data_IF_886644083494
#
_entry.id   IF_886644083494
#
_cell.length_a   1.000
_cell.length_b   1.000
_cell.length_c   1.000
_cell.angle_alpha   90.00
_cell.angle_beta   90.00
_cell.angle_gamma   90.00
#
_symmetry.space_group_name_H-M   'P 1'
#
loop_
_entity.id
_entity.type
_entity.pdbx_description
1 polymer ?
#
# COMPACT_ATOMS: atom_id res chain seq x y z
N UNK A 1 -6.71 16.70 -63.45
CA UNK A 1 -6.30 16.66 -61.70
C UNK A 1 -5.65 15.57 -61.02
N UNK A 2 -5.34 16.38 -60.22
CA UNK A 2 -3.68 15.82 -59.39
C UNK A 2 -2.85 14.44 -59.77
N UNK A 3 -2.02 15.00 -60.28
CA UNK A 3 -0.71 15.23 -59.36
C UNK A 3 0.04 14.35 -57.94
N UNK A 4 1.66 13.70 -58.52
CA UNK A 4 2.64 13.02 -57.58
C UNK A 4 3.94 12.87 -57.95
N UNK A 5 4.29 13.87 -58.10
CA UNK A 5 5.63 14.60 -58.61
C UNK A 5 6.98 13.60 -57.16
N UNK A 6 7.77 13.13 -57.58
CA UNK A 6 8.63 13.96 -57.21
C UNK A 6 9.42 13.95 -56.35
N UNK A 7 10.88 14.12 -55.61
CA UNK A 7 12.02 14.18 -56.13
C UNK A 7 13.01 13.85 -55.58
N UNK A 8 14.12 12.64 -56.17
CA UNK A 8 15.63 12.67 -56.01
C UNK A 8 16.65 13.29 -54.58
N UNK A 9 17.05 12.25 -54.58
CA UNK A 9 18.69 12.90 -54.37
C UNK A 9 19.61 11.81 -54.21
N UNK A 10 20.59 12.02 -55.17
CA UNK A 10 21.96 10.88 -55.46
C UNK A 10 23.38 11.10 -54.75
N UNK A 11 23.77 9.68 -54.84
CA UNK A 11 25.21 9.50 -54.96
C UNK A 11 26.02 10.59 -54.22
N UNK A 12 27.25 9.77 -53.06
CA UNK A 12 28.05 9.68 -53.85
C UNK A 12 29.45 8.90 -52.34
N UNK A 13 30.24 7.61 -53.01
CA UNK A 13 31.15 7.25 -52.68
C UNK A 13 31.36 6.72 -50.95
N UNK A 14 31.83 5.23 -50.58
CA UNK A 14 32.86 4.97 -50.32
C UNK A 14 34.32 5.64 -49.93
N UNK A 15 34.78 5.37 -48.53
CA UNK A 15 36.14 5.79 -48.36
C UNK A 15 36.40 5.20 -47.11
N UNK A 16 36.91 3.64 -47.54
CA UNK A 16 37.69 3.37 -46.26
C UNK A 16 38.52 4.09 -45.38
N UNK A 17 38.30 4.78 -43.67
CA UNK A 17 40.06 4.60 -43.19
C UNK A 17 39.98 3.84 -41.76
N UNK A 18 40.74 2.79 -42.00
CA UNK A 18 40.94 2.95 -40.17
C UNK A 18 41.51 3.52 -39.43
N UNK A 19 40.75 3.08 -38.06
CA UNK A 19 40.96 4.15 -37.54
C UNK A 19 40.18 3.97 -36.11
N UNK A 20 40.83 2.78 -35.34
CA UNK A 20 40.60 2.66 -33.53
C UNK A 20 40.57 3.42 -32.94
N UNK A 21 39.46 4.41 -32.34
CA UNK A 21 39.54 5.53 -31.39
C UNK A 21 38.65 4.97 -29.87
N UNK A 22 38.99 4.94 -29.15
CA UNK A 22 38.48 4.71 -27.69
C UNK A 22 37.11 5.21 -27.38
N UNK A 23 36.26 4.31 -27.12
CA UNK A 23 34.64 5.30 -26.04
C UNK A 23 35.19 5.33 -24.87
N UNK A 24 35.78 6.38 -24.94
CA UNK A 24 35.74 6.84 -23.06
C UNK A 24 34.34 7.68 -22.84
N UNK A 25 34.03 7.19 -21.72
CA UNK A 25 33.15 7.79 -20.62
C UNK A 25 32.97 9.03 -21.17
N UNK A 26 32.15 9.75 -20.80
CA UNK A 26 31.24 10.70 -20.29
C UNK A 26 29.65 11.13 -20.79
N UNK A 27 28.93 10.99 -19.18
CA UNK A 27 27.80 12.00 -19.18
C UNK A 27 26.73 11.88 -20.01
N UNK A 28 25.10 10.98 -19.13
CA UNK A 28 23.77 11.91 -19.02
C UNK A 28 23.32 10.80 -18.83
N UNK A 29 22.92 9.96 -17.80
CA UNK A 29 22.44 10.94 -16.45
C UNK A 29 22.48 10.24 -15.31
N UNK A 30 23.29 11.12 -14.46
CA UNK A 30 22.83 10.64 -13.00
C UNK A 30 21.32 11.11 -12.73
N UNK A 31 20.50 9.87 -12.60
CA UNK A 31 19.22 10.00 -11.59
C UNK A 31 18.43 8.81 -12.21
N UNK A 32 18.99 7.46 -11.39
CA UNK A 32 18.42 6.42 -10.71
C UNK A 32 18.79 6.30 -9.49
N UNK A 33 18.49 6.64 -8.17
CA UNK A 33 18.35 5.60 -7.06
C UNK A 33 17.79 4.52 -7.14
N UNK A 34 18.96 3.77 -7.23
CA UNK A 34 18.56 2.15 -7.19
C UNK A 34 17.03 2.09 -6.74
N UNK A 35 15.85 1.83 -7.02
CA UNK A 35 14.77 1.01 -6.64
C UNK A 35 14.62 0.06 -5.93
N UNK A 36 15.05 0.17 -4.93
CA UNK A 36 15.09 -0.52 -3.69
C UNK A 36 13.70 -1.40 -3.81
N UNK A 37 13.80 -2.45 -4.27
CA UNK A 37 12.83 -3.68 -4.59
C UNK A 37 12.36 -3.45 -2.73
N UNK A 38 10.55 -3.78 -3.32
CA UNK A 38 9.73 -3.82 -2.32
C UNK A 38 9.90 -5.38 -1.79
N UNK A 39 10.32 -5.61 -0.31
CA UNK A 39 10.43 -6.64 0.19
C UNK A 39 9.68 -6.99 0.98
N UNK A 40 8.96 -8.55 0.55
CA UNK A 40 7.67 -8.92 0.72
C UNK A 40 8.07 -10.19 1.87
N UNK A 41 7.64 -10.20 2.74
CA UNK A 41 7.34 -11.78 3.95
C UNK A 41 5.66 -12.28 3.44
N UNK A 42 5.69 -13.28 2.91
CA UNK A 42 4.25 -14.15 2.96
C UNK A 42 4.20 -15.30 4.13
N UNK A 43 2.81 -14.87 4.81
CA UNK A 43 2.74 -15.94 5.45
C UNK A 43 1.17 -16.05 5.61
N UNK A 44 1.19 -17.22 5.24
CA UNK A 44 0.08 -18.34 5.06
C UNK A 44 0.01 -20.14 5.88
N UNK A 45 -1.22 -20.38 6.24
CA UNK A 45 -0.53 -21.73 6.60
C UNK A 45 -0.99 -23.11 5.51
N UNK A 46 -1.43 -22.56 4.39
CA UNK A 46 -1.02 -23.51 3.02
C UNK A 46 0.12 -23.42 2.54
N UNK A 47 0.25 -23.98 2.29
CA UNK A 47 2.36 -24.44 1.36
C UNK A 47 1.55 -24.12 -0.53
N UNK A 48 0.94 -24.64 -1.12
CA UNK A 48 0.03 -23.86 -2.10
C UNK A 48 0.12 -22.53 -1.89
N UNK A 49 -0.66 -21.91 -1.54
CA UNK A 49 -0.80 -20.81 -1.61
C UNK A 49 0.22 -19.71 -1.44
N UNK A 50 1.32 -19.90 -0.12
CA UNK A 50 2.44 -19.35 -0.38
C UNK A 50 3.55 -19.28 -1.71
N UNK A 51 3.28 -20.50 -2.39
CA UNK A 51 3.96 -20.49 -3.02
C UNK A 51 3.62 -19.82 -4.72
N UNK A 52 2.85 -20.20 -4.93
CA UNK A 52 1.71 -19.44 -5.75
C UNK A 52 1.58 -17.65 -5.58
N UNK A 53 1.91 -17.55 -4.42
CA UNK A 53 1.98 -15.90 -4.11
C UNK A 53 3.05 -15.14 -4.65
N UNK A 54 4.02 -16.30 -3.99
CA UNK A 54 5.91 -16.27 -4.20
C UNK A 54 6.13 -15.89 -6.12
N UNK A 55 5.53 -17.18 -6.75
CA UNK A 55 5.53 -16.93 -8.17
C UNK A 55 4.77 -15.39 -8.25
N UNK A 56 3.68 -15.60 -8.54
CA UNK A 56 3.12 -14.23 -8.87
C UNK A 56 3.88 -13.03 -8.60
N UNK A 57 4.58 -12.79 -7.35
CA UNK A 57 4.88 -11.35 -6.78
C UNK A 57 6.74 -11.33 -7.68
N UNK A 58 7.25 -12.65 -7.55
CA UNK A 58 8.68 -12.77 -7.82
C UNK A 58 8.71 -12.03 -9.77
N UNK A 59 6.95 -12.44 -10.43
CA UNK A 59 7.16 -12.01 -11.63
C UNK A 59 6.88 -10.16 -11.81
N UNK A 60 7.30 -9.56 -10.28
CA UNK A 60 7.04 -7.90 -10.80
C UNK A 60 8.80 -7.55 -10.50
N UNK A 61 9.21 -6.71 -11.51
CA UNK A 61 10.44 -6.49 -11.53
C UNK A 61 10.74 -5.25 -9.78
N UNK A 62 10.33 -5.02 -9.48
CA UNK A 62 10.40 -3.96 -8.05
C UNK A 62 9.62 -4.84 -6.96
N UNK A 63 9.35 -5.93 -6.87
CA UNK A 63 9.45 -6.92 -5.70
C UNK A 63 10.17 -8.15 -5.43
N UNK A 64 10.52 -7.88 -4.03
CA UNK A 64 11.43 -9.27 -3.82
C UNK A 64 10.55 -10.11 -2.39
N UNK A 65 10.18 -11.30 -2.92
CA UNK A 65 9.63 -12.38 -1.55
C UNK A 65 11.36 -12.81 -0.67
N UNK A 66 11.42 -12.23 0.07
CA UNK A 66 12.21 -11.94 0.80
C UNK A 66 12.18 -13.25 2.08
N UNK A 67 11.15 -14.36 2.13
CA UNK A 67 10.41 -15.23 3.18
C UNK A 67 9.57 -15.51 2.81
N UNK A 68 9.34 -16.61 3.04
CA UNK A 68 7.64 -17.56 3.01
C UNK A 68 7.59 -17.98 4.88
N UNK A 69 6.11 -18.22 5.47
CA UNK A 69 6.33 -19.10 6.71
C UNK A 69 4.98 -19.56 6.99
N UNK A 70 4.89 -20.44 7.75
CA UNK A 70 3.50 -21.13 7.35
C UNK A 70 2.72 -20.78 9.27
N UNK A 71 3.27 -19.98 10.21
CA UNK A 71 2.19 -19.58 11.20
C UNK A 71 2.94 -17.72 11.66
N UNK A 72 2.15 -17.52 12.63
CA UNK A 72 2.38 -16.36 13.01
C UNK A 72 3.62 -15.96 13.80
N UNK A 73 3.76 -17.01 14.54
CA UNK A 73 4.88 -16.89 15.31
C UNK A 73 5.79 -16.79 14.48
N UNK A 74 6.28 -17.74 13.44
CA UNK A 74 7.22 -17.42 12.55
C UNK A 74 7.18 -16.21 11.91
N UNK A 75 6.03 -15.42 11.17
CA UNK A 75 6.29 -14.40 10.98
C UNK A 75 6.67 -13.08 11.86
N UNK A 76 6.38 -13.18 12.56
CA UNK A 76 6.53 -11.85 14.06
C UNK A 76 8.03 -12.33 13.99
N UNK A 77 8.44 -13.23 14.08
CA UNK A 77 10.14 -13.33 14.18
C UNK A 77 10.89 -13.31 12.97
N UNK A 78 10.11 -13.71 11.84
CA UNK A 78 10.84 -13.46 10.50
C UNK A 78 10.42 -11.81 10.03
N UNK A 79 9.81 -10.88 10.27
CA UNK A 79 9.74 -9.66 9.98
C UNK A 79 10.79 -9.06 10.74
N UNK A 80 11.27 -9.48 12.09
CA UNK A 80 12.24 -9.01 12.74
C UNK A 80 13.38 -9.19 12.49
N UNK A 81 13.60 -10.12 11.79
CA UNK A 81 14.91 -10.40 11.18
C UNK A 81 15.09 -9.94 10.10
N UNK A 82 14.59 -10.16 8.82
CA UNK A 82 14.23 -9.81 7.84
C UNK A 82 13.71 -8.39 7.30
N UNK A 83 13.28 -7.53 8.53
CA UNK A 83 12.96 -6.56 8.50
C UNK A 83 12.42 -5.95 6.57
N UNK A 84 11.07 -6.98 6.37
CA UNK A 84 10.35 -6.51 5.31
C UNK A 84 9.90 -5.42 5.03
N UNK A 85 9.16 -4.68 3.92
CA UNK A 85 8.40 -3.41 3.71
C UNK A 85 7.04 -4.03 4.16
N UNK A 86 6.44 -4.70 3.78
CA UNK A 86 5.14 -5.33 3.45
C UNK A 86 5.28 -7.01 4.02
N UNK A 87 4.22 -7.52 4.82
CA UNK A 87 3.57 -8.50 5.38
C UNK A 87 2.72 -8.67 4.77
N UNK A 88 2.44 -10.10 3.62
CA UNK A 88 0.94 -10.55 3.31
C UNK A 88 0.54 -11.57 4.41
N UNK A 89 -0.75 -11.35 5.02
CA UNK A 89 -0.80 -12.25 6.39
C UNK A 89 -2.40 -12.97 6.03
N UNK A 90 -2.11 -14.35 6.23
CA UNK A 90 -3.15 -15.35 6.03
C UNK A 90 -4.16 -14.89 8.14
N UNK A 91 -5.01 -15.13 7.85
CA UNK A 91 -5.79 -14.65 9.38
C UNK A 91 -5.77 -15.79 9.91
N UNK A 92 -5.82 -17.06 9.21
CA UNK A 92 -6.38 -18.52 10.13
C UNK A 92 -5.39 -19.09 9.99
N UNK A 93 -4.31 -19.11 11.02
CA UNK A 93 -3.05 -19.43 11.27
C UNK A 93 -2.74 -20.63 12.53
N UNK A 94 -1.97 -21.38 12.01
CA UNK A 94 -2.42 -22.20 13.56
C UNK A 94 -1.04 -21.23 14.35
N UNK A 95 -1.21 -22.01 16.01
CA UNK A 95 0.41 -21.57 16.98
C UNK A 95 -0.39 -19.85 17.39
N UNK A 96 -0.46 -18.96 16.31
CA UNK A 96 -0.87 -17.40 16.75
C UNK A 96 -1.60 -17.48 15.58
N UNK A 97 -2.79 -16.51 15.73
CA UNK A 97 -3.42 -16.50 14.59
C UNK A 97 -2.96 -14.80 13.96
N UNK A 98 -3.29 -14.66 12.90
CA UNK A 98 -2.66 -13.50 11.62
C UNK A 98 -3.19 -12.23 12.77
N UNK A 99 -4.18 -12.01 12.91
CA UNK A 99 -4.42 -10.77 14.01
C UNK A 99 -3.75 -10.69 14.75
N UNK A 100 -3.73 -11.93 15.59
CA UNK A 100 -2.02 -11.56 17.05
C UNK A 100 -0.83 -11.00 16.66
N UNK A 101 -0.61 -12.09 15.39
CA UNK A 101 0.89 -11.97 14.79
C UNK A 101 0.81 -10.39 13.99
N UNK A 102 -0.35 -9.89 13.49
CA UNK A 102 -0.41 -8.76 12.87
C UNK A 102 -0.23 -7.46 14.14
N UNK A 103 -0.68 -7.84 15.11
CA UNK A 103 -0.78 -6.77 16.13
C UNK A 103 0.61 -6.63 16.79
N UNK A 104 1.82 -7.57 17.19
CA UNK A 104 3.17 -7.33 17.62
C UNK A 104 4.13 -7.33 16.24
N UNK A 105 3.45 -7.44 14.98
CA UNK A 105 4.52 -7.13 14.07
C UNK A 105 4.48 -5.64 13.72
N UNK A 106 3.33 -5.31 13.95
CA UNK A 106 2.75 -3.29 13.82
C UNK A 106 3.14 -2.57 14.93
N UNK A 107 3.60 -3.52 16.12
CA UNK A 107 3.60 -2.66 17.45
C UNK A 107 5.37 -2.47 17.21
N UNK A 108 5.98 -3.42 17.24
CA UNK A 108 7.46 -3.78 17.19
C UNK A 108 8.17 -2.84 15.78
N UNK A 109 7.50 -2.27 15.06
CA UNK A 109 8.36 -2.34 13.37
C UNK A 109 7.33 -1.33 12.39
N UNK A 110 7.87 -0.84 11.57
CA UNK A 110 7.39 -0.18 10.24
C UNK A 110 6.71 -0.66 9.51
N UNK A 111 6.85 -2.31 9.54
CA UNK A 111 6.48 -2.77 8.54
C UNK A 111 5.04 -3.21 8.55
N UNK A 112 4.44 -2.79 6.80
CA UNK A 112 3.01 -2.80 6.78
C UNK A 112 2.58 -4.10 6.33
N UNK A 113 1.48 -4.32 7.15
CA UNK A 113 0.77 -5.64 6.77
C UNK A 113 -0.37 -5.65 6.45
N UNK A 114 -0.46 -6.63 5.14
CA UNK A 114 -1.67 -6.47 4.02
C UNK A 114 -2.27 -8.18 4.68
N UNK A 115 -3.42 -8.13 5.19
CA UNK A 115 -4.41 -8.87 5.99
C UNK A 115 -4.82 -10.03 4.36
N UNK A 116 -4.54 -11.13 3.88
CA UNK A 116 -5.03 -12.06 2.79
C UNK A 116 -6.32 -12.27 3.70
N UNK A 117 -7.43 -12.99 2.78
CA UNK A 117 -8.59 -13.29 3.59
C UNK A 117 -9.14 -14.25 2.14
N UNK A 118 -10.51 -15.36 2.77
CA UNK A 118 -11.14 -15.79 1.52
C UNK A 118 -12.72 -14.50 1.49
N UNK A 119 -13.22 -14.32 0.77
CA UNK A 119 -14.71 -13.93 0.49
C UNK A 119 -15.39 -13.76 1.71
N UNK A 120 -15.78 -14.06 2.17
CA UNK A 120 -16.68 -14.51 3.63
C UNK A 120 -16.27 -14.52 5.14
N UNK A 121 -15.40 -13.77 5.19
CA UNK A 121 -14.94 -13.09 6.74
C UNK A 121 -14.86 -11.74 7.71
N UNK A 122 -16.11 -11.31 7.73
CA UNK A 122 -16.86 -9.94 7.82
C UNK A 122 -15.94 -9.44 9.40
N UNK A 123 -16.34 -10.69 10.14
CA UNK A 123 -16.46 -10.93 11.81
C UNK A 123 -14.32 -9.91 11.83
N UNK A 124 -13.48 -10.38 10.47
CA UNK A 124 -12.25 -10.01 10.94
C UNK A 124 -11.64 -9.10 10.33
N UNK A 125 -12.35 -7.90 9.55
CA UNK A 125 -11.57 -6.87 9.29
C UNK A 125 -11.50 -6.17 10.03
N UNK A 126 -12.12 -5.80 10.71
CA UNK A 126 -12.32 -4.98 11.63
C UNK A 126 -11.29 -5.31 12.75
N UNK A 127 -11.35 -6.60 13.18
CA UNK A 127 -9.92 -7.02 14.32
C UNK A 127 -8.66 -6.62 13.71
N UNK A 128 -8.14 -7.39 12.51
CA UNK A 128 -7.52 -6.83 11.72
C UNK A 128 -6.91 -5.28 11.65
N UNK A 129 -8.07 -4.50 10.75
CA UNK A 129 -7.51 -3.27 11.29
C UNK A 129 -7.29 -2.31 12.42
N UNK A 130 -7.90 -3.25 13.95
CA UNK A 130 -7.85 -2.69 14.69
C UNK A 130 -6.04 -3.03 14.96
N UNK A 131 -5.36 -4.05 14.74
CA UNK A 131 -4.13 -4.65 14.91
C UNK A 131 -3.54 -4.16 14.21
N UNK A 132 -3.57 -2.95 13.67
CA UNK A 132 -2.55 -2.15 12.62
C UNK A 132 -2.71 -2.51 11.41
N UNK A 133 -3.09 -3.51 10.75
CA UNK A 133 -3.30 -4.02 9.53
C UNK A 133 -3.37 -2.70 8.24
N UNK A 134 -2.53 -2.78 6.93
CA UNK A 134 -2.45 -1.75 6.26
C UNK A 134 -3.88 -1.69 5.27
N UNK A 135 -3.63 -2.85 4.68
CA UNK A 135 -4.82 -3.40 3.57
C UNK A 135 -5.65 -4.74 3.84
N UNK A 136 -6.48 -4.97 3.25
CA UNK A 136 -7.23 -6.25 2.89
C UNK A 136 -6.92 -6.80 1.58
N UNK A 137 -6.47 -7.51 1.17
CA UNK A 137 -7.40 -8.21 -0.16
C UNK A 137 -7.54 -9.45 -0.20
N UNK A 138 -8.20 -10.55 -1.01
CA UNK A 138 -8.36 -11.32 -1.16
C UNK A 138 -7.84 -12.47 -1.99
N UNK A 139 -8.11 -13.48 -1.40
CA UNK A 139 -6.95 -14.63 -1.80
C UNK A 139 -7.34 -14.87 -3.31
N UNK A 140 -8.27 -14.80 -3.74
CA UNK A 140 -8.54 -14.57 -5.30
C UNK A 140 -7.91 -13.32 -6.19
N UNK A 141 -7.28 -12.65 -6.03
CA UNK A 141 -6.83 -11.36 -5.89
C UNK A 141 -5.87 -12.26 -7.36
N UNK A 142 -6.53 -11.13 -8.80
CA UNK A 142 -5.08 -11.67 -9.58
C UNK A 142 -3.81 -11.20 -9.45
N UNK A 143 -2.81 -11.90 -10.19
CA UNK A 143 -0.96 -10.95 -9.72
C UNK A 143 -0.94 -9.70 -9.71
N UNK A 144 -1.49 -8.82 -10.99
CA UNK A 144 -1.59 -7.88 -11.24
C UNK A 144 -2.18 -7.06 -9.86
N UNK A 145 -3.40 -6.95 -9.65
CA UNK A 145 -3.86 -6.41 -8.58
C UNK A 145 -3.02 -6.65 -6.67
N UNK A 146 -2.61 -7.90 -6.84
CA UNK A 146 -1.33 -8.23 -5.46
C UNK A 146 -0.23 -7.34 -5.73
N UNK A 147 -0.09 -7.31 -6.92
CA UNK A 147 1.45 -6.50 -6.87
C UNK A 147 0.97 -4.90 -7.05
N UNK A 148 0.21 -4.61 -7.81
CA UNK A 148 -0.23 -3.02 -7.24
C UNK A 148 -0.78 -2.68 -6.16
N UNK A 149 -1.33 -3.66 -5.45
CA UNK A 149 -1.40 -3.25 -3.55
C UNK A 149 -0.28 -3.63 -2.80
N UNK A 150 0.79 -3.91 -3.22
CA UNK A 150 1.76 -4.07 -2.32
C UNK A 150 2.65 -2.97 -2.72
N UNK A 151 2.65 -2.25 -3.89
CA UNK A 151 3.24 -1.09 -4.28
C UNK A 151 2.99 0.09 -3.57
N UNK A 152 1.23 0.16 -3.13
CA UNK A 152 0.60 1.34 -2.64
C UNK A 152 0.68 1.29 -1.30
N UNK A 153 0.57 -0.39 -0.25
CA UNK A 153 0.51 0.34 1.14
C UNK A 153 2.57 0.14 1.27
N UNK A 154 3.49 -0.20 0.76
CA UNK A 154 4.56 0.14 0.76
C UNK A 154 4.66 1.81 0.56
N UNK A 155 4.29 2.39 -0.27
CA UNK A 155 4.29 3.92 -0.06
C UNK A 155 3.76 4.39 0.91
N UNK A 156 3.09 3.61 2.15
CA UNK A 156 2.14 4.06 3.07
C UNK A 156 0.96 4.50 2.73
N UNK A 157 0.50 4.24 1.27
CA UNK A 157 -0.61 4.43 1.08
C UNK A 157 -1.92 3.52 1.33
N UNK A 158 -2.88 3.77 2.00
CA UNK A 158 -3.89 2.45 2.33
C UNK A 158 -4.56 2.47 0.72
N UNK A 159 -4.88 1.02 0.72
CA UNK A 159 -5.87 0.22 0.08
C UNK A 159 -6.66 0.04 0.71
N UNK A 160 -7.62 0.95 1.29
CA UNK A 160 -9.15 0.84 1.78
C UNK A 160 -10.23 1.08 0.67
N UNK A 161 -10.16 -0.40 -0.15
CA UNK A 161 -11.54 -0.27 -1.05
C UNK A 161 -12.58 -0.03 -0.80
N UNK A 162 -13.26 1.07 -1.72
CA UNK A 162 -14.93 1.61 -0.92
C UNK A 162 -15.47 0.43 -0.40
N UNK A 163 -15.49 -1.13 -0.80
CA UNK A 163 -15.84 -1.99 -0.24
C UNK A 163 -15.61 -2.25 1.29
N UNK A 164 -14.38 -1.81 1.66
CA UNK A 164 -13.65 -1.93 3.00
C UNK A 164 -14.22 -0.93 4.04
N UNK A 165 -13.92 0.06 3.30
CA UNK A 165 -14.87 1.53 3.92
C UNK A 165 -16.18 1.29 4.43
N UNK A 166 -16.95 0.57 3.39
CA UNK A 166 -18.53 0.57 3.82
C UNK A 166 -18.45 -0.67 4.89
N UNK A 167 -17.89 -1.94 4.76
CA UNK A 167 -17.65 -2.50 6.22
C UNK A 167 -17.27 -2.10 6.96
N UNK A 168 -16.31 -1.42 7.48
CA UNK A 168 -15.99 -0.86 8.68
C UNK A 168 -16.95 0.23 9.25
N UNK A 169 -17.67 0.66 8.19
CA UNK A 169 -19.23 1.82 8.70
C UNK A 169 -19.86 1.07 9.18
N UNK A 170 -20.71 -0.34 8.48
CA UNK A 170 -21.48 -1.27 9.05
C UNK A 170 -21.15 -1.97 10.71
N UNK A 171 -19.69 -2.34 10.88
CA UNK A 171 -19.45 -2.73 12.07
C UNK A 171 -19.67 -1.43 13.01
N UNK A 172 -19.23 -0.80 12.85
CA UNK A 172 -18.93 0.17 13.71
C UNK A 172 -21.15 1.41 14.08
N UNK A 173 -21.93 0.98 13.15
CA UNK A 173 -22.63 0.96 13.11
C UNK A 173 -23.37 -0.15 14.27
N UNK A 174 -22.94 -1.28 13.81
CA UNK A 174 -22.99 -2.67 14.92
C UNK A 174 -22.94 -2.59 16.00
N UNK A 175 -21.33 -1.80 16.67
CA UNK A 175 -21.05 -1.61 17.98
C UNK A 175 -21.81 -0.79 18.96
N UNK A 176 -22.72 -0.16 19.21
CA UNK A 176 -23.81 -0.06 19.81
C UNK A 176 -22.79 0.80 20.59
N UNK A 177 -22.76 2.48 20.95
CA UNK A 177 -22.17 3.30 21.58
C UNK A 177 -21.24 2.48 22.84
N UNK A 178 -20.23 2.26 22.69
CA UNK A 178 -19.16 2.39 23.81
C UNK A 178 -18.59 4.31 23.91
N UNK A 179 -18.40 4.33 25.22
CA UNK A 179 -17.94 6.20 25.21
C UNK A 179 -16.34 6.33 25.30
N UNK A 180 -15.62 6.91 24.31
CA UNK A 180 -14.74 7.95 24.90
C UNK A 180 -15.29 9.15 23.90
N UNK A 181 -15.56 10.06 24.74
CA UNK A 181 -16.11 11.50 24.27
C UNK A 181 -14.77 11.95 23.65
N UNK A 182 -15.52 12.86 22.86
CA UNK A 182 -14.10 13.79 22.09
C UNK A 182 -13.25 14.89 23.24
N UNK A 183 -12.54 13.71 23.60
CA UNK A 183 -11.05 14.35 23.89
C UNK A 183 -10.17 14.75 22.73
N UNK A 184 -10.94 15.98 21.85
CA UNK A 184 -10.68 16.80 20.54
C UNK A 184 -9.43 16.08 20.16
N UNK A 185 -9.39 15.89 18.46
CA UNK A 185 -8.16 15.83 17.79
C UNK A 185 -7.52 16.88 18.04
N UNK A 186 -6.41 16.24 18.53
CA UNK A 186 -5.24 17.00 19.57
C UNK A 186 -4.22 17.66 18.94
N UNK A 187 -4.82 19.02 18.41
CA UNK A 187 -3.77 20.00 17.41
C UNK A 187 -3.96 19.49 16.12
N UNK A 188 -4.85 18.84 15.35
CA UNK A 188 -5.69 19.37 13.95
C UNK A 188 -6.35 20.42 13.77
N UNK A 189 -5.70 21.25 12.59
CA UNK A 189 -6.06 22.38 12.58
C UNK A 189 -7.67 22.40 11.69
N UNK A 190 -8.60 22.98 11.25
CA UNK A 190 -10.14 22.69 10.71
C UNK A 190 -10.04 22.17 9.29
N UNK A 191 -8.45 22.72 8.78
CA UNK A 191 -8.44 22.02 7.15
C UNK A 191 -7.80 20.43 7.24
N UNK A 192 -6.81 20.07 8.53
CA UNK A 192 -6.40 18.57 8.56
C UNK A 192 -7.99 17.94 9.16
N UNK A 193 -9.04 18.62 9.85
CA UNK A 193 -10.47 18.08 10.17
C UNK A 193 -10.88 17.05 9.22
N UNK A 194 -10.70 18.21 8.47
CA UNK A 194 -11.76 18.24 6.82
C UNK A 194 -11.09 17.41 5.96
N UNK A 195 -9.76 16.89 5.57
CA UNK A 195 -9.28 15.88 5.51
C UNK A 195 -9.21 14.71 5.99
N UNK A 196 -9.20 14.79 7.34
CA UNK A 196 -9.37 13.21 7.63
C UNK A 196 -11.07 13.17 7.51
N UNK A 197 -11.74 13.50 7.65
CA UNK A 197 -13.47 13.37 7.60
C UNK A 197 -13.18 12.62 5.90
N UNK A 198 -12.35 13.20 5.16
CA UNK A 198 -13.16 12.84 3.68
C UNK A 198 -12.05 11.32 4.01
N UNK A 199 -11.04 11.35 4.18
CA UNK A 199 -10.18 9.86 4.50
C UNK A 199 -11.11 8.86 4.76
N UNK A 200 -11.54 9.11 6.09
CA UNK A 200 -12.75 8.78 6.64
C UNK A 200 -13.48 7.36 5.51
N UNK A 201 -14.18 8.72 4.79
CA UNK A 201 -15.62 8.27 3.90
C UNK A 201 -14.93 7.48 2.92
N UNK A 202 -13.30 7.24 2.91
CA UNK A 202 -13.39 6.63 1.90
C UNK A 202 -12.24 6.66 0.19
N UNK A 203 -12.62 8.21 0.44
CA UNK A 203 -12.01 8.91 -0.92
C UNK A 203 -10.77 8.52 -1.00
N UNK A 204 -10.02 9.01 -2.23
CA UNK A 204 -8.83 9.00 -2.63
C UNK A 204 -7.90 10.27 -2.52
N UNK A 205 -6.71 10.51 -2.68
CA UNK A 205 -6.03 11.70 -2.75
C UNK A 205 -6.60 12.62 -3.63
N UNK A 206 -7.04 11.84 -4.82
CA UNK A 206 -7.27 12.61 -6.28
C UNK A 206 -8.98 13.22 -6.01
N UNK A 207 -9.85 12.30 -5.28
CA UNK A 207 -11.11 12.59 -5.04
C UNK A 207 -11.17 13.83 -4.15
N UNK A 208 -10.03 13.76 -2.62
CA UNK A 208 -10.18 14.75 -1.85
C UNK A 208 -9.84 16.37 -2.54
N UNK A 209 -8.47 16.20 -3.55
CA UNK A 209 -8.38 17.51 -4.16
C UNK A 209 -9.43 18.00 -4.74
N UNK A 210 -10.66 16.93 -5.70
CA UNK A 210 -11.37 17.72 -6.05
C UNK A 210 -12.61 18.59 -5.41
N UNK A 211 -12.91 17.57 -4.22
CA UNK A 211 -13.79 18.47 -3.27
C UNK A 211 -13.04 19.49 -2.70
N UNK A 212 -12.03 19.12 -2.85
CA UNK A 212 -11.66 20.45 -1.63
C UNK A 212 -10.96 21.54 -2.59
N UNK A 213 -11.07 21.54 -3.60
CA UNK A 213 -10.07 22.92 -4.67
C UNK A 213 -9.08 22.64 -4.44
N UNK A 214 -8.21 21.91 -4.32
CA UNK A 214 -6.45 21.31 -4.12
C UNK A 214 -6.22 21.10 -4.95
N UNK A 215 -4.41 20.75 -4.95
CA UNK A 215 -4.07 19.76 -5.70
C UNK A 215 -3.63 18.35 -4.75
N UNK A 216 -3.45 17.51 -5.25
CA UNK A 216 -3.46 16.30 -4.59
C UNK A 216 -1.83 16.27 -4.21
N UNK A 217 -1.08 17.12 -4.85
CA UNK A 217 0.33 16.93 -3.57
C UNK A 217 -0.34 17.74 -2.55
N UNK A 218 -0.93 18.69 -2.51
CA UNK A 218 -1.53 19.55 -1.09
C UNK A 218 -1.97 18.26 0.00
N UNK A 219 -3.01 17.93 -0.89
CA UNK A 219 -3.79 16.73 0.22
C UNK A 219 -2.76 15.65 0.85
N UNK A 220 -1.47 14.83 -0.15
CA UNK A 220 -0.42 14.17 0.64
C UNK A 220 -0.11 15.01 1.67
N UNK A 221 0.36 16.10 1.61
CA UNK A 221 1.06 16.88 2.40
C UNK A 221 0.19 16.74 3.94
N UNK A 222 -1.15 17.69 3.97
CA UNK A 222 -2.37 17.19 5.19
C UNK A 222 -2.13 15.78 5.49
N UNK A 223 -2.38 14.46 4.43
CA UNK A 223 -2.14 13.30 4.89
C UNK A 223 -0.79 12.83 5.93
N UNK A 224 0.23 13.14 5.31
CA UNK A 224 1.60 13.34 6.48
C UNK A 224 1.27 14.07 7.25
N UNK A 225 1.09 15.02 7.86
CA UNK A 225 1.04 16.19 8.52
C UNK A 225 -0.80 15.39 9.75
N UNK A 226 -1.28 15.23 9.20
CA UNK A 226 -2.43 14.33 10.06
C UNK A 226 -1.71 12.99 11.03
N UNK A 227 -1.28 12.12 9.83
CA UNK A 227 -0.17 10.92 10.13
C UNK A 227 0.81 11.09 11.73
N UNK A 228 1.31 12.42 11.62
CA UNK A 228 2.33 12.41 12.39
C UNK A 228 1.96 13.05 13.26
N UNK A 229 0.85 14.11 13.46
CA UNK A 229 0.22 14.76 14.79
C UNK A 229 -0.53 13.61 15.52
N UNK A 230 -1.38 12.97 14.73
CA UNK A 230 -1.57 11.86 16.00
C UNK A 230 -0.98 10.35 15.59
N UNK A 231 0.18 10.78 15.59
CA UNK A 231 1.32 8.98 15.16
C UNK A 231 0.47 7.78 15.12
N UNK A 232 -0.17 8.25 13.69
CA UNK A 232 -0.56 7.06 13.05
C UNK A 232 0.42 6.60 11.96
N UNK A 233 0.48 5.50 12.03
CA UNK A 233 1.24 4.46 10.89
C UNK A 233 1.14 4.47 9.68
N UNK A 234 -0.38 5.26 9.13
CA UNK A 234 -0.89 4.98 7.69
C UNK A 234 -2.16 5.32 7.55
N UNK A 235 -2.75 5.62 6.66
CA UNK A 235 -4.08 6.45 5.77
C UNK A 235 -5.31 5.66 6.26
N UNK A 236 -4.87 4.36 6.59
CA UNK A 236 -5.80 3.17 7.53
C UNK A 236 -6.18 3.39 8.89
N UNK A 237 -5.13 3.75 10.02
CA UNK A 237 -5.41 4.10 10.69
C UNK A 237 -5.89 5.10 11.26
N UNK A 238 -5.56 6.30 10.02
CA UNK A 238 -6.13 7.48 10.23
C UNK A 238 -8.26 7.36 10.44
N UNK A 239 -8.26 6.58 9.05
CA UNK A 239 -9.72 6.09 8.99
C UNK A 239 -10.13 5.48 10.03
N UNK A 240 -9.56 4.70 10.71
CA UNK A 240 -10.20 3.94 12.02
C UNK A 240 -9.79 5.19 13.47
N UNK A 241 -9.27 5.51 13.37
CA UNK A 241 -9.26 7.18 14.33
C UNK A 241 -10.22 8.26 14.11
N UNK A 242 -10.61 8.28 13.07
CA UNK A 242 -12.01 9.52 13.03
C UNK A 242 -13.01 8.93 13.39
N UNK A 243 -12.95 7.48 13.10
CA UNK A 243 -14.21 6.61 13.39
C UNK A 243 -14.41 6.41 14.67
N UNK A 244 -13.69 5.97 15.45
CA UNK A 244 -13.50 5.94 17.21
C UNK A 244 -13.41 7.21 17.95
N UNK A 245 -12.48 8.41 17.06
CA UNK A 245 -13.22 9.22 17.86
C UNK A 245 -14.37 9.99 17.23
N UNK A 246 -15.40 9.37 17.06
CA UNK A 246 -16.42 9.81 15.91
C UNK A 246 -16.23 11.55 15.73
N UNK A 247 -15.35 11.76 14.67
CA UNK A 247 -15.21 12.79 13.92
C UNK A 247 -16.07 12.51 12.69
N UNK A 248 -16.72 11.15 12.23
CA UNK A 248 -17.33 10.83 11.35
C UNK A 248 -18.49 10.03 12.26
N UNK A 249 -19.57 10.03 11.94
CA UNK A 249 -21.21 9.14 12.42
C UNK A 249 -20.85 8.21 11.18
N UNK A 250 -20.84 6.95 11.27
CA UNK A 250 -21.82 6.42 10.23
C UNK A 250 -22.77 7.06 9.74
N UNK A 251 -23.32 6.61 8.30
CA UNK A 251 -24.23 7.37 7.83
C UNK A 251 -25.63 6.27 7.75
#
# INVERSE_FOLDING_TARGET
MSQGGSDRFGAYRAVRTEGRIPLSDNHYHAHDAAKANIRVLIADDQELVREGLSVLLDSQPDIDVVGQVADGEQAVRETERLAPDVVLMDVRMPVCDGIEATRRITAAGPAKVIVLTTFDLDAYVYSALRAGASGFLLKESSARSLGEAVRVVATGEALLAPSVTRRLLSEFARQGQSVRSAEKAAGLTARETEVLVLIARGLSNAEIAGEMVISEQTVKTHVGRILDKLQLRDRTQAAIYAYETRLVSPL
#
